data_IF_824895622479
#
_entry.id   IF_824895622479
#
_cell.length_a   1.000
_cell.length_b   1.000
_cell.length_c   1.000
_cell.angle_alpha   90.00
_cell.angle_beta   90.00
_cell.angle_gamma   90.00
#
_symmetry.space_group_name_H-M   'P 1'
#
loop_
_entity.id
_entity.type
_entity.pdbx_description
1 polymer ?
#
# COMPACT_ATOMS: atom_id res chain seq x y z
N UNK A 1 -22.88 -25.32 32.00
CA UNK A 1 -22.30 -26.94 32.20
C UNK A 1 -21.93 -26.81 30.59
N UNK A 2 -20.37 -25.89 30.23
CA UNK A 2 -19.28 -26.41 29.48
C UNK A 2 -18.06 -25.26 29.77
N UNK A 3 -18.24 -24.30 30.39
CA UNK A 3 -17.30 -23.63 30.40
C UNK A 3 -16.31 -23.87 31.48
N UNK A 4 -15.66 -25.18 31.74
CA UNK A 4 -15.04 -25.90 32.90
C UNK A 4 -13.22 -25.45 33.15
N UNK A 5 -12.58 -24.99 32.01
CA UNK A 5 -11.34 -25.03 31.82
C UNK A 5 -10.99 -23.57 31.80
N UNK A 6 -11.20 -22.23 32.79
CA UNK A 6 -10.79 -21.37 32.84
C UNK A 6 -9.88 -20.79 33.84
N UNK A 7 -8.78 -19.97 33.51
CA UNK A 7 -7.77 -19.79 34.82
C UNK A 7 -6.90 -18.50 34.52
N UNK A 8 -7.73 -17.68 35.73
CA UNK A 8 -7.02 -16.69 35.21
C UNK A 8 -6.47 -15.97 36.88
N UNK A 9 -5.19 -15.01 36.17
CA UNK A 9 -3.82 -14.86 36.96
C UNK A 9 -4.00 -13.47 37.07
N UNK A 10 -3.81 -12.43 38.25
CA UNK A 10 -3.88 -11.16 37.92
C UNK A 10 -2.81 -10.65 39.07
N UNK A 11 -2.03 -9.95 38.45
CA UNK A 11 -1.12 -9.04 39.78
C UNK A 11 -1.76 -8.00 39.69
N UNK A 12 -1.54 -7.19 40.75
CA UNK A 12 -2.10 -6.11 40.66
C UNK A 12 -1.41 -5.23 41.61
N UNK A 13 -0.03 -4.42 41.00
CA UNK A 13 0.70 -3.98 41.94
C UNK A 13 0.68 -2.35 42.25
N UNK A 14 0.39 -1.78 43.68
CA UNK A 14 0.52 -0.01 43.44
C UNK A 14 1.85 0.33 42.93
N UNK A 15 2.99 -0.24 42.59
CA UNK A 15 4.39 0.11 42.69
C UNK A 15 4.72 -0.34 41.26
N UNK A 16 6.03 -0.24 40.48
CA UNK A 16 6.44 -0.68 39.25
C UNK A 16 7.82 -1.30 39.66
N UNK A 17 7.69 -2.53 40.67
CA UNK A 17 8.54 -3.10 40.92
C UNK A 17 8.53 -4.75 40.72
N UNK A 18 8.73 -5.17 39.33
CA UNK A 18 9.54 -6.23 39.38
C UNK A 18 8.13 -6.95 38.45
N UNK A 19 8.48 -7.55 37.10
CA UNK A 19 7.17 -8.12 36.00
C UNK A 19 6.91 -9.74 37.01
N UNK A 20 5.72 -10.20 36.73
CA UNK A 20 5.24 -11.09 36.71
C UNK A 20 6.00 -12.07 35.82
N UNK A 21 6.57 -12.81 36.51
CA UNK A 21 7.43 -14.45 36.71
C UNK A 21 6.22 -15.59 36.47
N UNK A 22 5.74 -15.81 35.58
CA UNK A 22 5.38 -17.36 35.53
C UNK A 22 6.87 -18.51 35.16
N UNK A 23 6.88 -19.66 35.95
CA UNK A 23 7.86 -20.68 35.78
C UNK A 23 7.09 -21.84 35.12
N UNK A 24 5.74 -21.67 34.67
CA UNK A 24 5.22 -23.26 34.50
C UNK A 24 3.49 -22.97 33.66
N UNK A 25 3.03 -23.58 32.77
CA UNK A 25 1.47 -22.83 32.70
C UNK A 25 1.21 -24.68 31.77
N UNK A 26 0.86 -25.57 32.76
CA UNK A 26 0.22 -27.01 32.14
C UNK A 26 -1.48 -26.93 31.98
N UNK A 27 -1.62 -27.19 30.79
CA UNK A 27 -2.87 -27.21 30.80
C UNK A 27 -3.58 -28.69 30.88
N UNK A 28 -4.57 -29.43 31.61
CA UNK A 28 -5.00 -30.65 31.83
C UNK A 28 -5.34 -30.98 30.02
N UNK A 29 -4.59 -32.23 29.87
CA UNK A 29 -4.98 -33.42 28.57
C UNK A 29 -6.69 -33.54 28.87
N UNK A 30 -7.27 -33.24 29.44
CA UNK A 30 -8.92 -33.62 29.34
C UNK A 30 -9.77 -33.05 28.43
N UNK A 31 -10.38 -33.52 27.23
CA UNK A 31 -11.25 -33.20 26.34
C UNK A 31 -12.29 -31.47 26.58
N UNK A 32 -11.63 -30.74 26.24
CA UNK A 32 -12.05 -29.01 26.25
C UNK A 32 -10.90 -27.93 26.13
N UNK A 33 -11.29 -27.14 25.86
CA UNK A 33 -10.32 -26.16 25.29
C UNK A 33 -9.94 -25.34 26.82
N UNK A 34 -8.98 -25.20 27.26
CA UNK A 34 -8.53 -24.16 28.21
C UNK A 34 -8.11 -23.04 28.09
N UNK A 35 -8.29 -22.02 28.67
CA UNK A 35 -8.43 -20.48 28.31
C UNK A 35 -7.57 -20.19 30.03
N UNK A 36 -6.73 -19.92 29.18
CA UNK A 36 -5.49 -19.38 30.75
C UNK A 36 -5.81 -17.68 30.36
N UNK A 37 -5.54 -17.11 31.26
CA UNK A 37 -5.78 -15.66 31.03
C UNK A 37 -4.58 -15.11 31.85
N UNK A 38 -3.65 -14.32 32.21
CA UNK A 38 -2.75 -13.54 33.01
C UNK A 38 -2.42 -12.44 32.91
N UNK A 39 -2.82 -11.85 33.84
CA UNK A 39 -2.94 -10.25 33.47
C UNK A 39 -1.73 -9.42 34.73
N UNK A 40 -1.06 -8.24 34.00
CA UNK A 40 -0.24 -7.33 34.98
C UNK A 40 -0.73 -6.60 34.48
N UNK A 41 -0.94 -5.66 36.11
CA UNK A 41 -1.21 -3.95 35.97
C UNK A 41 0.13 -3.01 36.95
N UNK A 42 0.59 -2.37 36.16
CA UNK A 42 1.46 -1.47 35.84
C UNK A 42 3.41 -2.09 36.11
N UNK A 43 3.50 -3.47 36.02
CA UNK A 43 4.38 -5.11 35.57
C UNK A 43 4.71 -5.15 34.20
N UNK A 44 5.42 -5.49 33.72
CA UNK A 44 5.38 -6.83 32.50
C UNK A 44 4.93 -7.86 33.12
N UNK A 45 5.16 -8.38 32.27
CA UNK A 45 4.98 -10.05 32.23
C UNK A 45 6.17 -11.02 31.26
N UNK A 46 6.50 -11.44 32.98
CA UNK A 46 8.00 -12.31 32.03
C UNK A 46 7.80 -14.00 31.92
N UNK A 47 7.52 -14.17 30.92
CA UNK A 47 7.43 -15.49 30.44
C UNK A 47 8.36 -16.69 30.09
N UNK A 48 9.60 -15.82 29.80
CA UNK A 48 11.35 -16.23 28.78
C UNK A 48 11.59 -17.50 29.34
N UNK A 49 11.29 -17.45 31.01
CA UNK A 49 11.69 -18.85 31.12
C UNK A 49 10.64 -19.95 31.14
N UNK A 50 9.30 -19.34 31.15
CA UNK A 50 7.94 -20.37 31.10
C UNK A 50 8.24 -22.04 31.03
N UNK A 51 8.23 -22.99 31.52
CA UNK A 51 7.86 -23.83 30.78
C UNK A 51 5.98 -24.40 30.15
N UNK A 52 6.07 -24.25 28.91
CA UNK A 52 4.46 -24.05 28.25
C UNK A 52 4.20 -25.61 27.68
N UNK A 53 2.93 -26.18 28.65
CA UNK A 53 2.07 -27.04 27.93
C UNK A 53 0.88 -26.99 27.61
N UNK A 54 0.48 -26.39 26.23
CA UNK A 54 -1.02 -25.87 26.01
C UNK A 54 -0.94 -27.29 24.71
N UNK A 55 -2.30 -27.23 24.46
CA UNK A 55 -2.77 -28.14 23.38
C UNK A 55 -3.40 -27.08 22.08
N UNK A 56 -3.26 -27.75 21.11
CA UNK A 56 -4.52 -27.13 19.98
C UNK A 56 -5.40 -26.69 20.01
N UNK A 57 -6.05 -26.78 20.83
CA UNK A 57 -7.28 -26.27 21.65
C UNK A 57 -7.76 -25.19 22.48
N UNK A 58 -6.71 -25.13 23.47
CA UNK A 58 -6.53 -24.17 24.36
C UNK A 58 -6.29 -22.73 23.82
N UNK A 59 -6.25 -21.64 24.51
CA UNK A 59 -6.00 -20.39 24.62
C UNK A 59 -5.24 -19.54 25.67
N UNK A 60 -4.58 -18.70 25.52
CA UNK A 60 -3.79 -18.11 26.29
C UNK A 60 -4.53 -16.46 26.08
N UNK A 61 -4.48 -15.85 26.95
CA UNK A 61 -4.48 -14.37 26.78
C UNK A 61 -3.27 -13.25 27.91
N UNK A 62 -2.65 -13.17 27.38
CA UNK A 62 -1.70 -11.95 28.15
C UNK A 62 -2.60 -10.62 27.71
N UNK A 63 -2.67 -10.59 29.54
CA UNK A 63 -2.68 -8.25 29.44
C UNK A 63 -2.06 -8.00 30.72
N UNK A 64 -1.97 -7.03 29.55
CA UNK A 64 -0.39 -5.86 30.22
C UNK A 64 -1.48 -4.00 30.71
N UNK A 65 -1.40 -3.78 31.55
CA UNK A 65 -2.57 -2.44 31.29
C UNK A 65 -1.42 -1.80 32.71
N UNK A 66 -1.18 -0.15 32.36
CA UNK A 66 -0.58 0.55 33.05
C UNK A 66 -1.47 2.01 33.27
N UNK A 67 -0.83 1.88 34.53
CA UNK A 67 -1.47 3.67 34.86
C UNK A 67 -0.51 4.62 34.35
N UNK A 68 -0.80 5.94 33.96
CA UNK A 68 0.00 6.85 33.02
C UNK A 68 0.88 7.14 33.87
N UNK A 69 2.19 7.79 33.20
CA UNK A 69 3.71 8.13 33.64
C UNK A 69 4.38 6.83 34.10
N UNK A 70 4.37 5.82 34.33
CA UNK A 70 5.01 4.36 35.14
C UNK A 70 6.09 4.31 33.75
N UNK A 71 7.13 3.61 33.58
CA UNK A 71 8.23 2.87 33.35
C UNK A 71 7.67 1.68 32.16
N UNK A 72 8.43 1.29 30.81
CA UNK A 72 8.19 0.73 29.91
C UNK A 72 7.65 -0.95 30.60
N UNK A 73 6.45 -1.53 30.41
CA UNK A 73 6.23 -2.49 30.55
C UNK A 73 6.37 -3.60 29.13
N UNK A 74 6.61 -4.71 29.71
CA UNK A 74 7.09 -5.51 28.77
C UNK A 74 6.16 -6.90 29.02
N UNK A 75 5.72 -7.95 27.64
CA UNK A 75 5.53 -8.89 27.48
C UNK A 75 6.45 -9.64 27.16
N UNK A 76 7.12 -11.05 27.43
CA UNK A 76 8.63 -11.55 27.50
C UNK A 76 7.56 -12.44 27.03
N UNK A 77 7.89 -13.51 26.08
CA UNK A 77 7.46 -14.57 25.64
C UNK A 77 8.43 -16.21 25.77
N UNK A 78 8.49 -17.31 26.40
CA UNK A 78 9.52 -18.39 26.17
C UNK A 78 9.94 -18.65 24.75
N UNK A 79 11.15 -18.90 24.77
CA UNK A 79 11.26 -20.11 23.25
C UNK A 79 10.76 -21.12 23.65
N UNK A 80 9.79 -21.45 22.09
CA UNK A 80 9.70 -23.01 21.81
C UNK A 80 9.76 -24.01 21.52
N UNK A 81 10.54 -24.67 22.68
CA UNK A 81 11.39 -26.14 22.94
C UNK A 81 10.28 -27.18 22.33
N UNK A 82 9.78 -27.75 21.01
CA UNK A 82 9.15 -28.27 20.82
C UNK A 82 7.66 -28.64 20.81
N UNK A 83 6.52 -28.43 19.43
CA UNK A 83 5.27 -29.14 19.50
C UNK A 83 4.61 -28.19 19.84
N UNK A 84 4.93 -26.93 20.41
CA UNK A 84 4.22 -25.96 20.91
C UNK A 84 4.03 -24.70 20.11
N UNK A 85 2.93 -24.74 19.23
CA UNK A 85 2.93 -23.14 18.43
C UNK A 85 1.82 -22.27 18.59
N UNK A 86 1.95 -20.71 19.09
CA UNK A 86 0.48 -19.94 19.44
C UNK A 86 -0.21 -19.96 18.79
N UNK A 87 -0.40 -20.26 17.26
CA UNK A 87 -1.63 -20.50 16.48
C UNK A 87 -2.32 -21.78 16.88
N UNK A 88 -1.77 -22.79 17.10
CA UNK A 88 -2.50 -23.63 17.78
C UNK A 88 -2.93 -23.29 19.15
N UNK A 89 -2.37 -22.79 19.99
CA UNK A 89 -2.79 -22.66 21.08
C UNK A 89 -3.87 -21.37 21.48
N UNK A 90 -3.93 -20.60 20.43
CA UNK A 90 -5.58 -19.66 20.70
C UNK A 90 -4.38 -17.90 21.38
N UNK A 91 -3.37 -17.59 20.99
CA UNK A 91 -2.72 -16.98 22.10
C UNK A 91 -3.61 -15.32 21.02
N UNK A 92 -3.49 -14.53 22.63
CA UNK A 92 -4.11 -13.23 22.42
C UNK A 92 -3.21 -12.45 23.20
N UNK A 93 -2.69 -10.99 22.98
CA UNK A 93 -2.09 -10.60 23.45
C UNK A 93 -2.34 -8.73 23.58
N UNK A 94 -3.06 -8.36 24.69
CA UNK A 94 -3.58 -6.86 25.00
C UNK A 94 -3.00 -6.35 25.93
N UNK A 95 -2.22 -4.77 25.08
CA UNK A 95 -1.38 -4.00 26.15
C UNK A 95 -2.39 -2.70 25.92
N UNK A 96 -3.26 -2.72 26.77
CA UNK A 96 -3.64 -1.19 26.60
C UNK A 96 -3.22 -0.19 26.99
N UNK A 97 -1.58 0.19 27.04
CA UNK A 97 -1.06 0.99 27.82
C UNK A 97 0.28 1.94 26.46
N UNK A 98 0.31 3.23 26.73
CA UNK A 98 1.41 3.74 26.36
C UNK A 98 2.82 2.96 26.86
N UNK A 99 3.85 2.89 26.06
CA UNK A 99 5.10 2.13 26.45
C UNK A 99 5.04 0.47 26.76
N UNK A 100 4.22 -0.26 26.07
CA UNK A 100 4.31 -1.79 26.06
C UNK A 100 5.26 -2.06 24.69
N UNK A 101 5.72 -3.07 25.11
CA UNK A 101 6.55 -4.09 24.21
C UNK A 101 6.22 -4.92 24.29
N UNK A 102 6.20 -6.09 23.37
CA UNK A 102 6.29 -7.71 23.47
C UNK A 102 7.28 -7.80 23.05
N UNK A 103 8.36 -9.07 23.33
CA UNK A 103 9.49 -9.86 23.01
C UNK A 103 9.40 -11.22 23.05
N UNK A 104 9.96 -11.74 21.72
CA UNK A 104 9.41 -13.21 21.03
C UNK A 104 11.26 -13.80 21.51
N UNK A 105 11.67 -14.80 22.45
CA UNK A 105 12.74 -15.19 22.69
C UNK A 105 13.17 -16.07 21.79
N UNK A 106 12.26 -16.46 20.35
CA UNK A 106 12.41 -17.29 19.25
C UNK A 106 13.87 -18.02 18.73
N UNK A 107 14.75 -19.15 19.35
CA UNK A 107 15.71 -19.39 18.62
C UNK A 107 15.67 -20.45 17.36
N UNK A 108 16.59 -20.72 16.45
CA UNK A 108 16.08 -20.93 15.19
C UNK A 108 16.13 -22.37 15.05
N UNK A 109 15.06 -22.52 14.90
CA UNK A 109 14.55 -23.78 14.78
C UNK A 109 13.09 -24.22 15.20
N UNK A 110 12.96 -24.14 16.13
CA UNK A 110 11.51 -23.55 16.65
C UNK A 110 10.73 -23.47 15.78
N UNK A 111 9.17 -23.95 16.62
CA UNK A 111 8.02 -23.95 16.03
C UNK A 111 7.31 -22.58 16.56
N UNK A 112 6.89 -21.70 15.21
CA UNK A 112 6.71 -20.17 15.36
C UNK A 112 5.07 -19.37 15.95
N UNK A 113 4.93 -18.55 16.22
CA UNK A 113 4.37 -17.45 16.53
C UNK A 113 3.87 -16.90 15.00
N UNK A 114 2.66 -17.22 14.61
CA UNK A 114 1.93 -17.33 12.87
C UNK A 114 1.58 -16.43 12.76
N UNK A 115 0.56 -16.27 13.54
CA UNK A 115 -0.61 -15.08 14.04
C UNK A 115 -0.31 -14.28 15.04
N UNK A 116 -1.19 -12.99 14.95
CA UNK A 116 -1.63 -12.32 16.04
C UNK A 116 -3.06 -11.04 16.15
N UNK A 117 -3.68 -11.17 16.69
CA UNK A 117 -3.80 -9.95 17.11
C UNK A 117 -3.60 -8.94 18.28
N UNK A 118 -3.19 -7.72 18.46
CA UNK A 118 -2.50 -7.03 19.17
C UNK A 118 -3.04 -5.30 19.53
N UNK A 119 -3.25 -4.85 20.56
CA UNK A 119 -3.51 -3.28 20.76
C UNK A 119 -2.71 -2.75 21.45
N UNK A 120 -1.63 -3.22 21.46
CA UNK A 120 -0.58 -2.41 21.99
C UNK A 120 0.35 -0.64 21.24
N UNK A 121 0.99 -0.19 22.30
CA UNK A 121 1.09 1.23 21.35
C UNK A 121 1.96 0.60 20.66
N UNK A 122 3.24 0.07 21.01
CA UNK A 122 4.65 -0.48 20.26
C UNK A 122 4.91 -1.82 20.25
N UNK A 123 5.09 -2.35 19.52
CA UNK A 123 4.99 -3.71 18.65
C UNK A 123 6.69 -4.30 18.40
N UNK A 124 7.30 -5.33 18.94
CA UNK A 124 8.71 -5.39 18.58
C UNK A 124 8.49 -6.86 18.43
N UNK A 125 9.12 -7.42 17.00
CA UNK A 125 8.79 -8.47 16.83
C UNK A 125 10.16 -9.24 16.71
N UNK A 126 10.85 -10.66 16.84
CA UNK A 126 11.82 -11.14 16.11
C UNK A 126 11.21 -12.84 16.15
N UNK A 127 11.14 -13.47 14.55
CA UNK A 127 11.02 -14.54 14.34
C UNK A 127 11.95 -15.01 13.61
N UNK A 128 11.96 -16.57 13.17
CA UNK A 128 12.50 -17.50 11.97
C UNK A 128 11.78 -17.82 10.58
N UNK A 129 10.26 -17.12 11.07
CA UNK A 129 9.58 -17.75 9.58
C UNK A 129 8.40 -16.92 9.47
N UNK A 130 7.08 -17.22 9.32
CA UNK A 130 5.90 -16.48 8.31
C UNK A 130 5.39 -15.71 9.59
N UNK A 131 5.11 -14.45 9.63
CA UNK A 131 4.03 -14.01 10.64
C UNK A 131 3.31 -12.88 10.63
N UNK A 132 1.90 -13.02 10.49
CA UNK A 132 1.11 -12.53 10.63
C UNK A 132 0.19 -11.22 11.43
N UNK A 133 0.26 -10.17 11.39
CA UNK A 133 -0.41 -9.33 12.41
C UNK A 133 -1.64 -8.99 11.77
N UNK A 134 -2.53 -9.33 12.78
CA UNK A 134 -4.13 -8.66 11.85
C UNK A 134 -4.69 -8.09 12.87
N UNK A 135 -5.35 -7.00 12.03
CA UNK A 135 -5.78 -5.82 12.80
C UNK A 135 -5.26 -5.62 14.04
N UNK A 136 -3.72 -4.79 13.70
CA UNK A 136 -3.28 -3.91 14.38
C UNK A 136 -3.88 -2.61 14.72
N UNK A 137 -3.69 -2.39 15.94
CA UNK A 137 -4.49 -0.91 16.37
C UNK A 137 -3.12 -0.16 17.47
N UNK A 138 -2.22 -0.14 17.33
CA UNK A 138 -1.20 0.24 17.72
C UNK A 138 -0.77 1.36 16.55
N UNK A 139 0.45 2.00 17.28
CA UNK A 139 0.74 3.44 17.34
C UNK A 139 2.20 3.54 16.23
N UNK A 140 3.05 2.22 16.86
CA UNK A 140 4.50 2.15 16.04
C UNK A 140 4.88 0.04 15.90
N UNK A 141 5.42 -0.25 15.15
CA UNK A 141 5.57 -1.81 14.84
C UNK A 141 7.25 -1.25 14.50
N UNK A 142 7.68 -2.35 15.03
CA UNK A 142 9.53 -2.96 14.58
C UNK A 142 9.33 -4.71 14.71
N UNK A 143 9.90 -5.07 13.08
CA UNK A 143 9.33 -6.68 12.83
C UNK A 143 10.54 -7.36 12.30
N UNK A 144 10.89 -8.12 12.70
CA UNK A 144 12.50 -8.87 12.02
C UNK A 144 12.18 -10.74 11.58
N UNK A 145 12.47 -11.01 10.74
CA UNK A 145 12.33 -12.44 10.85
C UNK A 145 14.18 -12.82 9.89
N UNK A 146 14.30 -14.04 10.23
CA UNK A 146 15.49 -14.84 10.13
C UNK A 146 14.98 -15.54 8.83
N UNK A 147 13.67 -16.07 8.58
CA UNK A 147 13.17 -16.45 6.87
C UNK A 147 11.72 -16.53 7.24
N UNK A 148 11.24 -15.96 5.84
CA UNK A 148 9.69 -16.05 5.76
C UNK A 148 8.96 -14.84 5.69
N UNK A 149 7.68 -14.28 5.74
CA UNK A 149 6.99 -13.67 4.55
C UNK A 149 6.47 -12.70 5.96
N UNK A 150 6.39 -11.17 6.28
CA UNK A 150 5.89 -10.88 7.23
C UNK A 150 4.87 -9.92 6.66
N UNK A 151 3.44 -10.03 7.38
CA UNK A 151 2.36 -9.87 7.09
C UNK A 151 2.09 -8.59 8.39
N UNK A 152 1.12 -7.38 7.98
CA UNK A 152 0.70 -6.76 8.93
C UNK A 152 -0.46 -5.97 8.16
N UNK A 153 -1.70 -5.95 9.24
CA UNK A 153 -2.90 -5.66 8.55
C UNK A 153 -3.23 -4.41 9.48
N UNK A 154 -3.30 -3.32 9.34
CA UNK A 154 -3.63 -1.92 10.57
C UNK A 154 -4.78 -1.91 10.15
N UNK A 155 -5.95 -1.51 11.49
CA UNK A 155 -7.00 -0.72 11.21
C UNK A 155 -6.85 0.87 11.66
N UNK A 156 -5.43 1.37 11.97
CA UNK A 156 -5.32 2.70 11.93
C UNK A 156 -3.95 3.22 11.48
N UNK A 157 -3.58 4.15 11.87
CA UNK A 157 -2.64 5.04 11.36
C UNK A 157 -1.50 4.72 12.14
N UNK A 158 -0.09 4.22 11.28
CA UNK A 158 1.13 3.05 12.28
C UNK A 158 2.41 3.72 11.70
N UNK A 159 3.28 3.56 12.67
CA UNK A 159 4.50 4.18 12.49
C UNK A 159 5.59 2.61 12.32
N UNK A 160 6.19 2.89 11.41
CA UNK A 160 7.30 1.92 10.87
C UNK A 160 8.33 2.44 11.48
N UNK A 161 9.40 1.81 12.69
CA UNK A 161 10.51 2.76 13.04
C UNK A 161 10.77 1.18 13.99
N UNK A 162 12.12 2.02 14.29
CA UNK A 162 13.42 0.92 14.89
C UNK A 162 13.23 1.61 16.30
N UNK A 163 12.69 0.04 17.13
CA UNK A 163 11.98 0.55 18.50
C UNK A 163 13.02 -0.10 19.27
N UNK A 164 14.04 -0.84 18.86
CA UNK A 164 14.97 -1.81 20.20
C UNK A 164 16.51 -1.28 19.97
N UNK A 165 16.28 -0.65 18.69
CA UNK A 165 18.10 0.01 18.14
C UNK A 165 19.08 -0.77 17.68
N UNK A 166 18.10 -1.77 17.18
CA UNK A 166 19.30 -2.33 16.25
C UNK A 166 19.91 -1.64 15.03
N UNK A 167 18.97 -0.74 14.07
CA UNK A 167 19.40 -0.25 13.01
C UNK A 167 18.12 0.01 11.89
N UNK A 168 17.04 -1.43 12.18
CA UNK A 168 16.40 -1.73 11.21
C UNK A 168 14.82 -1.35 11.97
N UNK A 169 13.57 -1.20 11.23
CA UNK A 169 12.49 -1.07 11.89
C UNK A 169 11.58 -2.96 11.07
N UNK A 170 12.13 -3.16 10.08
CA UNK A 170 11.43 -4.06 9.28
C UNK A 170 11.98 -4.64 8.39
N UNK A 171 12.43 -6.35 8.59
CA UNK A 171 13.27 -6.72 7.77
C UNK A 171 12.73 -8.28 8.08
N UNK A 172 13.00 -9.16 6.67
CA UNK A 172 12.99 -10.48 6.62
C UNK A 172 13.88 -10.85 5.80
N UNK A 173 14.23 -12.04 5.50
CA UNK A 173 15.30 -12.62 4.69
C UNK A 173 14.07 -14.34 4.11
N UNK A 174 14.35 -14.51 3.20
CA UNK A 174 13.83 -15.46 2.30
C UNK A 174 12.30 -15.36 2.22
N UNK A 175 11.75 -14.10 2.17
CA UNK A 175 10.50 -13.62 2.40
C UNK A 175 9.66 -12.25 1.96
N UNK A 176 8.78 -11.79 2.25
CA UNK A 176 8.21 -10.33 1.36
C UNK A 176 7.64 -9.93 3.19
N UNK A 177 7.78 -8.31 2.61
CA UNK A 177 7.18 -7.44 4.10
C UNK A 177 5.42 -6.84 3.33
N UNK A 178 4.94 -7.03 3.72
CA UNK A 178 3.48 -7.07 3.47
C UNK A 178 2.65 -6.19 4.48
N UNK A 179 2.62 -4.60 4.27
CA UNK A 179 1.89 -3.77 5.21
C UNK A 179 0.55 -3.32 4.32
N UNK A 180 -0.33 -3.65 4.84
CA UNK A 180 -1.90 -2.79 5.13
C UNK A 180 -2.29 -2.34 5.80
N UNK A 181 -2.75 -0.68 6.02
CA UNK A 181 -3.02 -0.42 6.83
C UNK A 181 -4.41 0.61 6.48
N UNK A 182 -5.10 1.34 7.41
CA UNK A 182 -5.91 2.08 7.27
C UNK A 182 -5.91 3.48 7.91
N UNK A 183 -5.22 4.35 7.69
CA UNK A 183 -4.55 5.24 7.90
C UNK A 183 -3.28 5.86 7.68
N UNK A 184 -2.97 6.82 7.93
CA UNK A 184 -1.45 7.50 7.73
C UNK A 184 -0.76 6.02 8.24
N UNK A 185 0.53 5.95 7.16
CA UNK A 185 1.67 5.00 7.05
C UNK A 185 2.76 5.86 7.16
N UNK A 186 3.59 5.98 8.65
CA UNK A 186 5.00 6.74 8.57
C UNK A 186 5.71 5.57 8.72
N UNK A 187 7.00 5.82 7.73
CA UNK A 187 8.20 5.09 7.73
C UNK A 187 9.18 5.95 8.44
N UNK A 188 9.95 5.33 9.21
CA UNK A 188 11.33 6.46 10.24
C UNK A 188 12.20 5.94 9.95
N UNK A 189 12.20 4.61 9.60
CA UNK A 189 13.78 4.09 9.56
C UNK A 189 14.29 2.33 8.41
N UNK A 190 14.73 2.26 8.54
CA UNK A 190 14.86 1.44 7.33
C UNK A 190 14.07 -0.25 7.46
N UNK A 191 13.78 -0.64 6.42
CA UNK A 191 13.14 -2.24 5.46
C UNK A 191 13.59 -2.45 4.77
N UNK A 192 14.26 -4.07 5.41
CA UNK A 192 14.26 -4.83 4.33
C UNK A 192 13.83 -5.87 4.09
N UNK A 193 14.16 -6.15 2.55
CA UNK A 193 13.20 -8.04 2.19
C UNK A 193 13.94 -8.60 1.25
N UNK A 194 14.97 -9.74 1.23
CA UNK A 194 15.74 -10.59 0.81
C UNK A 194 15.41 -11.77 0.33
N UNK A 195 15.77 -11.82 -1.05
CA UNK A 195 15.36 -13.57 -1.71
C UNK A 195 16.71 -14.13 -1.43
N UNK A 196 17.17 -15.09 -0.41
CA UNK A 196 18.32 -15.51 -0.89
C UNK A 196 18.63 -16.77 -1.32
N UNK A 197 17.36 -17.44 -1.84
CA UNK A 197 17.27 -18.75 -1.80
C UNK A 197 17.03 -19.31 -3.51
N UNK A 198 17.26 -19.89 -3.79
CA UNK A 198 16.87 -20.44 -5.68
C UNK A 198 15.75 -21.67 -5.89
N UNK A 199 14.84 -21.00 -5.63
CA UNK A 199 13.72 -22.38 -5.60
C UNK A 199 12.52 -21.85 -6.79
N UNK A 200 12.93 -21.33 -7.29
CA UNK A 200 11.82 -20.87 -8.59
C UNK A 200 10.59 -19.85 -7.63
N UNK A 201 10.70 -19.62 -6.76
CA UNK A 201 9.61 -18.87 -6.31
C UNK A 201 10.42 -17.68 -5.40
N UNK A 202 9.65 -16.09 -6.49
CA UNK A 202 10.07 -14.88 -6.17
C UNK A 202 9.63 -14.28 -4.37
N UNK A 203 10.87 -14.45 -3.93
CA UNK A 203 10.40 -13.44 -2.73
C UNK A 203 11.38 -12.06 -2.89
N UNK A 204 11.40 -11.57 -1.62
CA UNK A 204 12.12 -10.26 -1.01
C UNK A 204 11.04 -9.01 -1.81
N UNK A 205 9.58 -9.34 -1.40
CA UNK A 205 8.92 -7.75 -2.33
C UNK A 205 8.24 -7.43 -1.39
N UNK A 206 8.62 -6.15 -1.08
CA UNK A 206 7.67 -5.23 -0.21
C UNK A 206 6.92 -4.58 -0.96
N UNK A 207 5.59 -4.51 0.35
CA UNK A 207 4.51 -3.86 -0.25
C UNK A 207 4.14 -3.18 0.89
N UNK A 208 3.89 -1.96 0.55
CA UNK A 208 3.55 -0.89 1.57
C UNK A 208 1.86 -0.03 1.11
N UNK A 209 1.04 -1.02 1.63
CA UNK A 209 -0.49 0.44 1.11
C UNK A 209 -1.46 0.29 2.21
N UNK A 210 -1.87 1.96 2.14
CA UNK A 210 -2.75 2.29 2.65
C UNK A 210 -4.12 2.38 2.12
N UNK A 211 -5.39 2.05 2.79
CA UNK A 211 -6.67 2.63 2.16
C UNK A 211 -7.47 3.78 2.23
N UNK A 212 -6.48 4.75 3.14
CA UNK A 212 -6.74 6.03 3.56
C UNK A 212 -5.95 6.65 4.35
N UNK A 213 -5.52 8.05 4.42
CA UNK A 213 -4.44 8.38 4.96
C UNK A 213 -3.13 8.61 4.16
N UNK A 214 -2.14 9.54 4.76
CA UNK A 214 -0.81 10.06 3.94
C UNK A 214 0.26 8.46 4.03
N UNK A 215 1.19 8.43 2.96
CA UNK A 215 2.35 7.59 3.23
C UNK A 215 3.41 9.02 3.30
N UNK A 216 3.87 8.96 4.83
CA UNK A 216 5.11 9.72 5.09
C UNK A 216 6.46 8.43 5.07
N UNK A 217 7.73 8.57 4.12
CA UNK A 217 8.55 7.91 3.82
C UNK A 217 10.19 8.80 4.55
N UNK A 218 10.58 8.65 5.87
CA UNK A 218 11.61 9.47 5.99
C UNK A 218 11.25 10.64 5.99
N UNK A 219 10.56 11.19 6.63
CA UNK A 219 9.89 12.78 7.04
C UNK A 219 10.40 13.30 8.13
N UNK A 220 11.25 12.25 9.05
CA UNK A 220 11.65 12.48 10.46
C UNK A 220 12.89 11.57 10.45
N UNK A 221 13.72 11.36 9.94
CA UNK A 221 14.63 10.77 10.09
C UNK A 221 15.00 9.82 8.46
N UNK A 222 16.45 9.45 8.08
CA UNK A 222 16.65 8.87 7.19
C UNK A 222 16.10 7.36 7.13
N UNK A 223 15.72 6.96 5.94
CA UNK A 223 15.51 5.91 5.43
C UNK A 223 15.63 5.06 4.57
N UNK A 224 16.51 4.33 4.70
CA UNK A 224 16.60 3.26 2.86
C UNK A 224 15.15 1.50 3.19
N UNK A 225 15.05 1.88 1.89
CA UNK A 225 13.93 0.48 1.41
C UNK A 225 14.70 -0.35 0.89
N UNK A 226 14.95 -1.63 1.05
CA UNK A 226 16.09 -2.06 -0.06
C UNK A 226 14.94 -3.78 -0.15
N UNK A 227 14.69 -3.77 -0.97
CA UNK A 227 14.29 -4.69 -1.82
C UNK A 227 15.44 -5.96 -2.58
N UNK A 228 16.13 -7.06 -2.60
CA UNK A 228 17.06 -7.90 -3.18
C UNK A 228 16.35 -9.22 -3.49
N UNK A 229 16.48 -9.12 -4.92
CA UNK A 229 16.05 -10.62 -5.22
C UNK A 229 17.07 -10.99 -6.42
N UNK A 230 17.93 -11.97 -6.02
CA UNK A 230 19.30 -12.08 -6.92
C UNK A 230 19.58 -13.34 -7.58
N UNK A 231 18.50 -14.50 -7.24
CA UNK A 231 18.45 -15.39 -7.33
C UNK A 231 17.69 -16.17 -8.21
N UNK A 232 16.15 -15.78 -8.33
CA UNK A 232 14.89 -15.53 -9.42
C UNK A 232 14.19 -14.60 -9.34
N UNK A 233 15.45 -13.51 -9.94
CA UNK A 233 14.57 -12.17 -10.30
C UNK A 233 14.26 -11.84 -11.73
N UNK A 234 13.82 -13.50 -12.51
CA UNK A 234 13.80 -13.70 -13.91
C UNK A 234 12.37 -14.49 -13.59
N UNK A 235 12.20 -14.74 -12.48
CA UNK A 235 10.70 -15.55 -12.13
C UNK A 235 9.17 -14.21 -11.80
N UNK A 236 8.17 -14.35 -12.60
CA UNK A 236 7.06 -14.00 -12.78
C UNK A 236 6.37 -14.36 -11.04
N UNK A 237 6.10 -13.48 -10.53
CA UNK A 237 5.23 -13.35 -8.82
C UNK A 237 5.73 -12.21 -8.58
N UNK A 238 5.58 -10.96 -9.26
CA UNK A 238 6.03 -10.06 -8.17
C UNK A 238 4.50 -9.38 -7.99
N UNK A 239 4.75 -7.80 -7.22
CA UNK A 239 3.40 -7.33 -6.32
C UNK A 239 2.19 -7.42 -7.32
N UNK A 240 2.54 -7.27 -8.50
CA UNK A 240 1.48 -6.69 -9.90
C UNK A 240 1.48 -6.61 -10.95
N UNK A 241 1.19 -6.21 -11.81
CA UNK A 241 1.31 -5.92 -13.27
C UNK A 241 1.83 -4.87 -13.76
N UNK A 242 1.86 -3.57 -13.11
CA UNK A 242 2.45 -2.55 -13.05
C UNK A 242 3.84 -2.12 -12.12
N UNK A 243 4.90 -1.70 -12.49
CA UNK A 243 4.85 -1.62 -14.10
C UNK A 243 4.89 -2.39 -14.67
N UNK A 244 5.29 -3.83 -14.44
CA UNK A 244 5.49 -4.74 -15.10
C UNK A 244 5.11 -6.18 -13.68
N UNK A 245 4.97 -7.54 -14.03
CA UNK A 245 5.11 -8.28 -13.32
C UNK A 245 5.86 -8.52 -12.64
N UNK A 246 6.87 -7.89 -12.80
CA UNK A 246 7.96 -8.43 -11.98
C UNK A 246 8.92 -7.05 -10.44
N UNK A 247 7.87 -6.01 -10.29
CA UNK A 247 7.12 -5.15 -9.30
C UNK A 247 7.98 -5.81 -8.13
N UNK A 248 8.92 -5.36 -7.58
CA UNK A 248 9.54 -6.04 -6.18
C UNK A 248 9.15 -4.95 -5.06
N UNK A 249 9.00 -3.46 -5.52
CA UNK A 249 8.53 -2.45 -4.19
C UNK A 249 7.56 -1.95 -4.82
N UNK A 250 6.30 -2.15 -3.92
CA UNK A 250 5.10 -1.41 -4.05
C UNK A 250 5.05 -0.46 -2.87
N UNK A 251 4.84 1.22 -3.19
CA UNK A 251 4.40 1.59 -2.39
C UNK A 251 2.83 2.91 -2.56
N UNK A 252 1.64 2.50 -2.39
CA UNK A 252 0.14 2.80 -2.88
C UNK A 252 -0.46 3.17 -1.77
N UNK A 253 -1.15 4.33 -2.30
CA UNK A 253 -2.65 4.04 -1.41
C UNK A 253 -3.87 3.53 -2.22
N UNK A 254 -4.72 2.92 -1.96
CA UNK A 254 -5.77 2.14 -2.36
C UNK A 254 -7.10 2.56 -2.47
N UNK A 255 -7.47 3.23 -1.62
CA UNK A 255 -8.87 4.09 -1.40
C UNK A 255 -8.80 5.03 -2.83
N UNK A 256 -9.97 4.80 -3.34
CA UNK A 256 -11.25 5.26 -4.49
C UNK A 256 -11.83 6.86 -4.16
N UNK A 257 -11.52 7.45 -2.72
CA UNK A 257 -11.84 8.54 -2.21
C UNK A 257 -10.83 8.95 -1.27
N UNK A 258 -11.28 10.89 -1.63
CA UNK A 258 -10.13 11.45 -0.54
C UNK A 258 -8.95 11.91 -0.85
N UNK A 259 -8.57 12.45 0.51
CA UNK A 259 -7.34 12.73 -0.02
C UNK A 259 -5.78 12.04 -0.21
N UNK A 260 -4.64 11.67 -0.72
CA UNK A 260 -4.06 10.18 -0.41
C UNK A 260 -2.58 10.82 -0.80
N UNK A 261 -1.82 11.51 -0.31
CA UNK A 261 -0.28 11.78 -0.46
C UNK A 261 0.49 10.65 -0.03
N UNK A 262 1.31 10.51 -0.99
CA UNK A 262 2.74 9.97 -0.63
C UNK A 262 3.89 11.29 -0.75
N UNK A 263 4.60 11.18 0.32
CA UNK A 263 5.93 12.08 0.68
C UNK A 263 6.78 11.31 1.08
N UNK A 264 8.43 11.13 0.22
CA UNK A 264 9.17 10.92 -0.03
C UNK A 264 10.49 11.87 0.47
N UNK A 265 11.19 11.71 1.83
CA UNK A 265 11.91 12.64 2.41
C UNK A 265 11.61 14.12 2.95
N UNK A 266 12.44 15.02 3.33
CA UNK A 266 11.89 16.36 3.53
C UNK A 266 13.66 17.03 3.05
N UNK A 267 13.79 18.35 3.87
CA UNK A 267 14.70 19.35 3.42
C UNK A 267 15.84 18.88 4.01
N UNK A 268 15.91 17.79 4.78
CA UNK A 268 16.80 17.42 5.92
C UNK A 268 17.45 15.94 5.93
N UNK A 269 16.86 15.09 5.18
CA UNK A 269 16.39 13.74 5.46
C UNK A 269 16.72 13.19 4.23
N UNK A 270 17.51 11.72 4.04
CA UNK A 270 18.04 11.18 2.76
C UNK A 270 17.14 10.09 3.28
N UNK A 271 16.41 9.68 1.54
CA UNK A 271 15.51 8.34 1.49
C UNK A 271 15.80 8.10 0.46
N UNK A 272 16.40 6.55 0.17
CA UNK A 272 16.92 5.70 -0.39
C UNK A 272 16.02 4.53 -0.63
N UNK A 273 15.53 4.56 -1.99
CA UNK A 273 14.44 3.32 -2.06
C UNK A 273 15.22 2.13 -3.04
N UNK A 274 15.72 1.25 -3.08
CA UNK A 274 16.19 -0.09 -3.79
C UNK A 274 15.67 -1.34 -4.04
N UNK A 275 15.60 -1.76 -5.60
CA UNK A 275 15.00 -2.71 -5.81
C UNK A 275 16.50 -3.53 -6.92
N UNK A 276 16.76 -4.38 -6.23
CA UNK A 276 18.01 -5.00 -6.97
C UNK A 276 16.48 -6.60 -7.27
N UNK A 277 17.15 -6.68 -8.90
CA UNK A 277 16.04 -7.91 -9.42
C UNK A 277 14.40 -7.63 -10.17
N UNK A 278 14.44 -6.29 -9.29
CA UNK A 278 12.86 -6.24 -9.54
C UNK A 278 12.42 -4.29 -9.68
N UNK A 279 11.07 -4.23 -10.24
CA UNK A 279 10.95 -3.26 -10.64
C UNK A 279 10.00 -2.38 -9.24
N UNK A 280 10.04 -0.57 -9.09
CA UNK A 280 9.62 -0.39 -8.25
C UNK A 280 8.22 0.49 -8.86
N UNK A 281 7.05 0.55 -8.09
CA UNK A 281 5.71 1.05 -8.61
C UNK A 281 4.98 1.69 -7.50
N UNK A 282 4.95 3.27 -7.45
CA UNK A 282 4.50 3.66 -6.43
C UNK A 282 2.72 5.28 -6.78
N UNK A 283 2.50 4.59 -5.98
CA UNK A 283 1.02 5.47 -6.95
C UNK A 283 0.08 5.84 -5.68
N UNK A 284 0.39 7.26 -5.75
CA UNK A 284 -0.97 8.06 -4.34
C UNK A 284 -2.71 7.65 -4.69
N UNK A 285 -2.66 6.51 -5.82
CA UNK A 285 -4.07 6.21 -6.31
C UNK A 285 -4.36 5.09 -6.85
N UNK A 286 -3.76 4.14 -6.62
CA UNK A 286 -3.73 3.01 -7.10
C UNK A 286 -4.96 2.47 -7.65
N UNK A 287 -6.12 2.68 -6.91
CA UNK A 287 -7.39 2.35 -7.41
C UNK A 287 -8.20 3.70 -7.41
N UNK A 288 -7.57 4.62 -8.12
CA UNK A 288 -8.40 6.12 -8.23
C UNK A 288 -9.12 5.73 -9.78
N UNK A 289 -10.38 6.00 -10.19
CA UNK A 289 -10.96 5.89 -11.41
C UNK A 289 -11.35 7.58 -11.30
N UNK A 290 -10.93 8.22 -11.19
CA UNK A 290 -10.51 9.71 -11.43
C UNK A 290 -9.74 10.55 -11.07
N UNK A 291 -9.10 11.41 -11.82
CA UNK A 291 -8.25 12.32 -11.49
C UNK A 291 -8.34 13.09 -10.91
N UNK A 292 -8.16 13.19 -9.67
CA UNK A 292 -8.42 14.52 -8.55
C UNK A 292 -7.04 14.68 -7.97
N UNK A 293 -6.47 15.23 -8.84
CA UNK A 293 -5.08 16.12 -8.66
C UNK A 293 -4.08 17.04 -7.43
N UNK A 294 -5.57 17.71 -7.01
CA UNK A 294 -5.59 18.69 -5.99
C UNK A 294 -5.40 17.72 -4.83
N UNK A 295 -6.40 16.75 -4.83
CA UNK A 295 -6.22 15.71 -3.62
C UNK A 295 -5.54 14.70 -3.43
N UNK A 296 -4.44 14.27 -4.44
CA UNK A 296 -3.60 13.56 -4.68
C UNK A 296 -2.31 13.95 -4.83
N UNK A 297 -1.16 13.53 -4.15
CA UNK A 297 -0.33 14.49 -4.22
C UNK A 297 0.81 12.93 -4.49
N UNK A 298 2.20 13.10 -5.18
CA UNK A 298 3.08 11.91 -4.84
C UNK A 298 4.96 13.13 -4.16
N UNK A 299 5.43 13.13 -4.10
CA UNK A 299 5.99 14.65 -3.48
C UNK A 299 7.09 13.54 -3.06
N UNK A 300 8.21 14.04 -4.28
CA UNK A 300 9.48 13.86 -4.11
C UNK A 300 10.47 14.56 -3.75
N UNK A 301 11.14 14.63 -2.30
CA UNK A 301 12.00 15.50 -2.06
C UNK A 301 13.37 15.76 -2.33
N UNK A 302 14.14 16.85 -2.54
CA UNK A 302 15.89 16.54 -2.48
C UNK A 302 15.98 15.49 -1.84
N UNK A 303 17.41 15.05 -2.03
CA UNK A 303 18.48 14.04 -1.53
C UNK A 303 17.41 12.09 -1.47
N UNK A 304 16.48 12.07 -2.44
CA UNK A 304 15.82 10.84 -1.89
C UNK A 304 16.76 10.23 -3.55
N UNK A 305 16.98 8.75 -3.44
CA UNK A 305 17.21 8.37 -4.64
C UNK A 305 16.50 7.05 -4.82
N UNK A 306 15.97 6.83 -5.66
CA UNK A 306 15.11 5.79 -5.74
C UNK A 306 16.01 4.95 -6.99
N UNK A 307 16.21 3.49 -7.41
CA UNK A 307 16.45 2.91 -8.01
C UNK A 307 16.33 1.23 -8.15
N UNK A 308 16.05 1.15 -9.58
CA UNK A 308 16.12 -0.48 -10.06
C UNK A 308 16.91 -0.97 -11.08
N UNK A 309 17.55 -1.97 -10.37
CA UNK A 309 18.67 -2.78 -11.28
C UNK A 309 18.64 -3.88 -11.02
N UNK A 310 19.08 -5.19 -11.85
CA UNK A 310 19.98 -6.02 -11.71
C UNK A 310 21.26 -6.23 -11.02
N UNK A 311 22.16 -5.30 -11.43
CA UNK A 311 23.47 -5.06 -11.31
C UNK A 311 23.78 -3.64 -11.35
N UNK A 312 24.63 -2.80 -10.34
CA UNK A 312 24.88 -1.67 -10.00
C UNK A 312 25.39 -0.88 -11.55
N UNK A 313 26.32 -2.26 -11.83
CA UNK A 313 27.00 -1.84 -13.29
C UNK A 313 26.02 -1.31 -14.69
N UNK A 314 24.88 -1.81 -14.34
CA UNK A 314 24.04 -1.72 -15.20
C UNK A 314 24.03 -0.37 -16.28
N UNK A 315 23.52 -0.38 -17.80
CA UNK A 315 23.30 1.11 -18.34
C UNK A 315 22.11 1.99 -17.81
N UNK A 316 22.01 2.87 -17.39
CA UNK A 316 20.63 3.36 -16.91
C UNK A 316 20.00 4.02 -18.40
N UNK A 317 18.75 3.49 -18.40
CA UNK A 317 17.68 3.53 -19.25
C UNK A 317 16.88 4.90 -18.77
N UNK A 318 16.79 6.30 -19.59
CA UNK A 318 15.38 7.03 -18.88
C UNK A 318 14.05 6.50 -19.67
N UNK A 319 14.45 6.09 -20.18
CA UNK A 319 12.63 5.08 -21.15
C UNK A 319 11.80 4.71 -20.34
N UNK A 320 12.55 3.95 -18.96
CA UNK A 320 12.24 3.11 -18.77
C UNK A 320 11.89 3.85 -16.53
N UNK A 321 11.54 4.86 -16.92
CA UNK A 321 11.18 5.81 -15.44
C UNK A 321 10.12 6.29 -15.91
N UNK A 322 8.85 6.49 -15.69
CA UNK A 322 7.75 6.64 -15.49
C UNK A 322 7.39 7.47 -14.72
N UNK A 323 7.11 9.40 -14.50
CA UNK A 323 6.92 9.75 -13.63
C UNK A 323 5.73 10.53 -14.11
N UNK A 324 4.62 10.38 -13.15
CA UNK A 324 3.23 11.02 -13.46
C UNK A 324 2.64 11.90 -12.81
N UNK A 325 2.13 13.25 -12.60
CA UNK A 325 2.58 14.57 -12.05
C UNK A 325 2.69 14.10 -10.24
N UNK A 326 3.97 13.88 -10.56
CA UNK A 326 4.54 14.13 -9.64
C UNK A 326 5.48 15.46 -9.50
N UNK A 327 5.50 15.67 -8.09
CA UNK A 327 5.74 16.95 -7.44
C UNK A 327 7.57 16.52 -7.21
N UNK A 328 8.02 17.14 -8.13
CA UNK A 328 9.73 16.88 -7.54
C UNK A 328 10.02 18.06 -6.75
N UNK A 329 10.46 18.48 -5.51
CA UNK A 329 10.67 19.33 -5.13
C UNK A 329 12.58 19.47 -5.32
N UNK A 330 12.62 20.42 -5.37
CA UNK A 330 14.27 20.85 -5.44
C UNK A 330 14.54 22.03 -5.10
N UNK A 331 15.45 22.44 -4.00
CA UNK A 331 15.14 23.54 -2.83
C UNK A 331 17.06 24.13 -2.30
N UNK A 332 17.63 23.19 -3.11
CA UNK A 332 19.29 23.10 -2.87
C UNK A 332 20.05 22.77 -3.80
N UNK A 333 21.37 21.68 -3.77
CA UNK A 333 21.82 21.65 -4.80
C UNK A 333 21.78 20.38 -5.04
N UNK A 334 21.56 19.78 -4.88
CA UNK A 334 21.29 18.35 -4.63
C UNK A 334 19.97 17.33 -4.86
N UNK A 335 19.73 17.89 -6.76
CA UNK A 335 18.47 17.35 -6.74
C UNK A 335 18.15 15.38 -6.84
N UNK A 336 17.35 15.65 -6.20
CA UNK A 336 16.59 13.50 -6.30
C UNK A 336 16.92 13.20 -7.30
N UNK A 337 17.31 11.90 -7.32
CA UNK A 337 17.68 10.85 -8.07
C UNK A 337 17.18 9.79 -8.47
N UNK A 338 16.32 10.04 -9.73
CA UNK A 338 15.24 8.37 -10.33
C UNK A 338 15.60 8.23 -11.49
N UNK A 339 16.89 6.73 -11.39
CA UNK A 339 16.88 6.07 -12.34
C UNK A 339 16.88 4.56 -12.45
N UNK A 340 16.04 4.37 -13.41
CA UNK A 340 16.36 2.34 -13.65
C UNK A 340 17.28 2.15 -14.63
N UNK A 341 17.64 1.49 -14.62
CA UNK A 341 18.69 0.66 -15.19
C UNK A 341 17.94 -0.32 -16.25
N UNK A 342 18.87 -1.11 -17.00
CA UNK A 342 18.30 -2.32 -18.24
C UNK A 342 17.29 -3.57 -17.33
N UNK A 343 16.74 -3.59 -18.10
CA UNK A 343 15.52 -4.50 -17.44
C UNK A 343 14.89 -4.62 -16.77
N UNK A 344 14.76 -3.34 -15.86
CA UNK A 344 13.89 -3.16 -15.00
C UNK A 344 13.04 -1.73 -15.38
N UNK A 345 11.79 -1.58 -14.52
CA UNK A 345 11.45 -0.46 -14.32
C UNK A 345 10.91 0.25 -12.97
N UNK A 346 10.70 1.48 -12.99
CA UNK A 346 10.16 2.26 -12.38
C UNK A 346 8.90 2.96 -12.78
N UNK A 347 7.92 3.25 -12.02
CA UNK A 347 6.64 4.13 -12.11
C UNK A 347 6.37 4.84 -10.80
N UNK A 348 6.00 5.79 -10.99
CA UNK A 348 5.94 7.08 -9.98
C UNK A 348 4.40 7.62 -10.74
N UNK A 349 3.69 7.87 -10.02
CA UNK A 349 2.36 8.45 -10.35
C UNK A 349 1.54 8.96 -9.08
N UNK A 350 1.24 10.47 -9.13
CA UNK A 350 -0.36 10.51 -8.26
C UNK A 350 -2.14 10.25 -8.59
N UNK A 351 -1.92 9.51 -9.19
CA UNK A 351 -2.94 9.08 -10.11
C UNK A 351 -2.64 7.19 -10.75
N UNK A 352 -3.86 6.92 -10.91
CA UNK A 352 -3.78 5.12 -12.06
C UNK A 352 -3.25 5.09 -12.91
N UNK A 353 -2.71 5.12 -13.35
CA UNK A 353 -2.19 4.57 -14.92
C UNK A 353 -2.94 3.83 -15.09
N UNK A 354 -2.82 2.95 -14.71
CA UNK A 354 -4.03 1.36 -15.26
C UNK A 354 -5.49 1.80 -15.40
N UNK A 355 -5.98 3.13 -15.19
CA UNK A 355 -7.00 3.03 -15.76
C UNK A 355 -7.24 4.02 -16.75
N UNK A 356 -6.44 4.48 -17.48
CA UNK A 356 -6.11 5.51 -18.38
C UNK A 356 -5.35 4.32 -19.85
N UNK A 357 -5.32 2.93 -19.47
CA UNK A 357 -5.30 2.00 -20.91
C UNK A 357 -6.65 2.09 -21.62
N UNK A 358 -6.46 2.76 -22.32
CA UNK A 358 -7.29 3.05 -23.33
C UNK A 358 -7.31 1.19 -24.21
N UNK A 359 -8.48 0.68 -24.25
CA UNK A 359 -8.54 -1.02 -24.90
C UNK A 359 -7.64 -0.78 -25.80
N UNK A 360 -6.75 -1.94 -25.90
CA UNK A 360 -6.08 -2.19 -26.80
C UNK A 360 -6.86 -2.01 -28.81
N UNK A 361 -8.56 -2.63 -28.45
CA UNK A 361 -9.31 -2.29 -29.08
C UNK A 361 -9.58 -1.12 -29.63
N UNK A 362 -9.94 -0.18 -28.52
CA UNK A 362 -10.13 1.57 -28.98
C UNK A 362 -8.55 1.84 -29.74
N UNK A 363 -8.23 1.59 -29.07
CA UNK A 363 -6.61 1.87 -29.97
C UNK A 363 -6.59 1.88 -30.95
N UNK A 364 -6.86 0.33 -31.63
CA UNK A 364 -7.11 -0.05 -33.01
C UNK A 364 -8.03 0.75 -34.06
N UNK A 365 -9.14 0.70 -33.04
CA UNK A 365 -10.37 1.88 -33.61
C UNK A 365 -10.09 3.33 -34.30
N UNK A 366 -9.09 4.01 -33.23
CA UNK A 366 -8.80 5.08 -33.48
C UNK A 366 -7.47 5.11 -34.34
N UNK A 367 -6.47 4.10 -34.54
CA UNK A 367 -5.68 4.14 -35.48
C UNK A 367 -6.39 3.75 -36.67
N UNK A 368 -7.43 2.76 -36.59
CA UNK A 368 -7.74 2.83 -37.83
C UNK A 368 -9.06 3.45 -38.44
N UNK A 369 -9.45 4.60 -37.61
CA UNK A 369 -10.21 5.96 -37.88
C UNK A 369 -9.11 6.64 -38.48
N UNK A 370 -8.07 6.58 -37.66
CA UNK A 370 -7.00 7.72 -38.40
C UNK A 370 -6.10 7.43 -39.98
N UNK A 371 -6.09 6.16 -40.10
CA UNK A 371 -5.78 5.88 -41.14
C UNK A 371 -6.96 5.56 -42.59
N UNK A 372 -8.65 6.01 -41.63
CA UNK A 372 -9.43 5.89 -42.90
C UNK A 372 -9.44 7.30 -43.43
N UNK A 373 -8.87 8.24 -42.32
CA UNK A 373 -8.80 10.21 -42.64
C UNK A 373 -7.99 10.26 -43.28
N UNK A 374 -6.76 9.28 -43.27
CA UNK A 374 -5.67 9.85 -43.95
C UNK A 374 -5.83 8.86 -45.76
N UNK A 375 -6.61 7.88 -45.76
CA UNK A 375 -6.97 7.38 -47.32
C UNK A 375 -8.48 8.23 -47.39
N UNK A 376 -8.91 8.75 -46.81
CA UNK A 376 -10.08 9.63 -47.70
C UNK A 376 -9.59 11.15 -47.95
N UNK A 377 -8.10 11.21 -47.18
CA UNK A 377 -6.93 12.58 -48.15
C UNK A 377 -6.56 12.67 -49.17
N UNK A 378 -6.60 11.80 -49.61
CA UNK A 378 -5.61 10.59 -50.65
C UNK A 378 -6.61 10.91 -51.77
N UNK A 379 -7.20 9.80 -51.65
CA UNK A 379 -8.35 10.26 -52.65
C UNK A 379 -9.40 11.28 -52.69
N UNK A 380 -9.20 12.31 -51.81
CA UNK A 380 -9.68 13.32 -52.40
C UNK A 380 -8.61 14.36 -53.10
N UNK A 381 -7.27 13.87 -53.17
CA UNK A 381 -6.13 14.41 -53.76
C UNK A 381 -6.25 14.19 -55.31
N UNK A 382 -6.65 12.77 -55.60
CA UNK A 382 -6.44 12.18 -56.58
C UNK A 382 -8.12 12.78 -57.86
N UNK A 383 -9.12 13.48 -57.49
CA UNK A 383 -10.15 13.93 -57.86
C UNK A 383 -10.08 15.20 -58.47
N UNK A 384 -9.75 15.51 -59.11
CA UNK A 384 -9.90 16.60 -60.07
C UNK A 384 -11.21 17.60 -59.91
N UNK A 385 -11.14 18.64 -58.77
CA UNK A 385 -11.55 20.11 -59.31
C UNK A 385 -11.62 21.16 -58.27
N UNK A 386 -10.83 22.18 -58.07
CA UNK A 386 -11.12 23.33 -57.41
C UNK A 386 -12.24 23.40 -57.37
N UNK A 387 -13.44 23.55 -56.33
CA UNK A 387 -14.61 24.30 -55.76
C UNK A 387 -14.16 24.58 -54.11
N UNK A 388 -14.42 25.94 -54.23
CA UNK A 388 -13.98 26.54 -52.53
C UNK A 388 -15.28 26.06 -51.82
N UNK A 389 -14.91 24.85 -50.73
CA UNK A 389 -15.91 24.28 -49.95
C UNK A 389 -16.14 25.65 -48.62
N UNK A 390 -16.81 26.48 -48.50
CA UNK A 390 -17.56 27.32 -47.85
C UNK A 390 -17.80 26.74 -46.43
N UNK A 391 -17.64 27.64 -44.69
CA UNK A 391 -17.44 27.50 -43.41
C UNK A 391 -19.12 26.63 -43.26
N UNK A 392 -19.68 26.28 -44.46
CA UNK A 392 -21.11 25.34 -44.16
C UNK A 392 -20.96 23.79 -44.48
N UNK A 393 -19.48 23.44 -44.75
CA UNK A 393 -18.79 21.73 -44.45
C UNK A 393 -18.41 21.31 -43.33
N UNK A 394 -17.54 22.52 -42.99
CA UNK A 394 -17.22 22.09 -41.44
C UNK A 394 -18.25 22.14 -40.65
N UNK A 395 -19.26 22.79 -40.67
CA UNK A 395 -20.92 22.77 -39.58
C UNK A 395 -21.70 21.78 -40.39
N UNK A 396 -21.74 21.26 -41.43
CA UNK A 396 -22.67 20.03 -41.69
C UNK A 396 -21.67 18.90 -40.55
N UNK A 397 -20.41 18.29 -40.65
CA UNK A 397 -19.59 17.54 -40.18
C UNK A 397 -19.30 17.23 -38.88
N UNK A 398 -19.72 18.77 -37.99
CA UNK A 398 -19.44 18.69 -37.06
C UNK A 398 -21.23 18.42 -36.17
N UNK A 399 -21.95 18.36 -37.27
CA UNK A 399 -23.63 18.30 -36.46
C UNK A 399 -23.75 17.00 -36.66
N UNK A 400 -23.41 15.87 -38.09
CA UNK A 400 -23.19 14.88 -37.91
C UNK A 400 -22.78 14.12 -37.38
N UNK A 401 -21.43 14.57 -36.75
CA UNK A 401 -20.93 13.81 -35.13
C UNK A 401 -21.74 14.37 -34.55
N UNK A 402 -22.21 15.53 -34.07
CA UNK A 402 -23.37 15.70 -32.68
C UNK A 402 -24.26 14.91 -32.60
N UNK A 403 -24.68 14.37 -33.68
CA UNK A 403 -26.52 13.64 -33.77
C UNK A 403 -25.69 12.33 -33.52
N UNK A 404 -24.85 12.17 -33.72
CA UNK A 404 -24.36 10.56 -33.50
C UNK A 404 -24.22 10.07 -32.11
N UNK A 405 -23.85 11.48 -31.66
CA UNK A 405 -23.52 11.48 -29.72
C UNK A 405 -24.40 11.83 -29.16
N UNK A 406 -25.46 12.60 -29.47
CA UNK A 406 -26.52 12.81 -28.84
C UNK A 406 -27.82 12.51 -29.52
N UNK A 407 -28.61 11.57 -28.74
CA UNK A 407 -30.23 10.79 -29.44
C UNK A 407 -30.88 12.36 -30.34
N UNK A 408 -31.71 12.38 -30.81
CA UNK A 408 -32.85 13.24 -31.72
C UNK A 408 -33.78 12.94 -30.48
N UNK A 409 -34.64 13.93 -29.92
CA UNK A 409 -35.76 13.78 -29.71
C UNK A 409 -37.00 13.37 -30.38
N UNK A 410 -37.33 11.94 -29.23
CA UNK A 410 -38.32 11.66 -29.73
C UNK A 410 -40.04 11.85 -30.49
N UNK A 411 -40.13 11.17 -31.70
CA UNK A 411 -40.98 11.46 -32.90
C UNK A 411 -42.57 12.49 -31.65
N UNK A 412 -42.62 13.27 -31.76
CA UNK A 412 -43.90 13.62 -30.86
C UNK A 412 -43.47 14.68 -30.00
N UNK A 413 -42.12 14.81 -29.32
CA UNK A 413 -41.22 15.88 -28.12
C UNK A 413 -41.07 17.09 -29.17
N UNK A 414 -42.00 18.20 -28.68
CA UNK A 414 -41.58 19.58 -29.46
C UNK A 414 -41.07 20.20 -28.56
N UNK A 415 -39.59 21.48 -28.96
CA UNK A 415 -38.91 22.09 -28.36
C UNK A 415 -39.58 23.18 -26.94
N UNK A 416 -40.78 22.67 -27.22
CA UNK A 416 -41.89 24.01 -26.46
C UNK A 416 -42.95 22.76 -25.18
N UNK A 417 -42.87 21.50 -25.26
CA UNK A 417 -43.53 20.68 -24.96
C UNK A 417 -42.71 19.59 -23.72
N UNK A 418 -41.58 19.15 -24.10
CA UNK A 418 -40.69 18.59 -23.37
C UNK A 418 -39.65 19.17 -22.37
N UNK A 419 -39.26 19.19 -21.38
CA UNK A 419 -37.94 19.61 -20.39
C UNK A 419 -36.93 18.49 -21.18
N UNK A 420 -37.14 17.33 -21.27
CA UNK A 420 -35.92 16.13 -21.74
C UNK A 420 -35.74 16.92 -23.06
N UNK A 421 -36.13 16.93 -23.95
CA UNK A 421 -36.07 17.42 -25.42
C UNK A 421 -34.76 18.90 -25.03
N UNK A 422 -35.70 19.74 -24.63
CA UNK A 422 -34.58 20.81 -23.97
C UNK A 422 -33.24 20.68 -23.74
N UNK A 423 -33.11 19.94 -22.61
CA UNK A 423 -32.03 19.27 -22.19
C UNK A 423 -30.92 18.57 -22.88
N UNK A 424 -31.78 17.80 -23.70
CA UNK A 424 -30.91 17.24 -24.46
C UNK A 424 -30.08 18.11 -25.52
N UNK A 425 -30.61 19.00 -26.24
CA UNK A 425 -30.67 20.10 -27.24
C UNK A 425 -29.45 20.67 -26.61
N UNK A 426 -29.63 21.15 -25.11
CA UNK A 426 -28.86 22.60 -24.09
C UNK A 426 -27.20 21.26 -24.57
N UNK A 427 -27.55 20.01 -23.95
CA UNK A 427 -26.24 19.33 -23.93
C UNK A 427 -25.66 19.47 -25.06
N UNK A 428 -26.23 19.17 -26.11
CA UNK A 428 -25.47 19.62 -27.65
C UNK A 428 -24.97 20.64 -28.05
N UNK A 429 -25.80 21.67 -27.24
CA UNK A 429 -25.13 23.20 -27.72
C UNK A 429 -23.76 23.08 -27.04
N UNK A 430 -23.94 22.58 -25.62
CA UNK A 430 -22.77 22.77 -24.78
C UNK A 430 -21.42 21.79 -25.57
N UNK A 431 -21.54 20.58 -25.99
CA UNK A 431 -20.41 20.25 -26.54
C UNK A 431 -20.18 20.96 -27.41
N UNK A 432 -21.03 21.26 -28.44
CA UNK A 432 -20.79 22.11 -29.50
C UNK A 432 -19.96 23.63 -29.35
N UNK A 433 -20.33 24.38 -28.09
CA UNK A 433 -19.79 25.23 -27.83
C UNK A 433 -18.25 24.63 -27.19
N UNK A 434 -17.91 23.93 -26.62
CA UNK A 434 -16.90 23.34 -26.35
C UNK A 434 -15.79 23.32 -27.35
N UNK A 435 -16.06 22.33 -27.83
CA UNK A 435 -15.52 22.37 -29.74
C UNK A 435 -14.71 23.72 -30.46
N UNK A 436 -16.15 24.55 -30.75
CA UNK A 436 -15.48 25.66 -31.18
C UNK A 436 -15.39 27.34 -30.57
N UNK A 437 -15.67 27.30 -29.38
CA UNK A 437 -14.91 28.03 -28.27
C UNK A 437 -15.56 29.30 -28.29
N UNK A 438 -17.28 29.18 -28.82
CA UNK A 438 -17.85 30.21 -28.79
C UNK A 438 -19.15 30.44 -27.56
N UNK A 439 -19.14 31.02 -26.60
CA UNK A 439 -19.96 30.43 -25.42
C UNK A 439 -21.35 30.74 -25.47
N UNK A 440 -22.20 30.36 -24.19
CA UNK A 440 -23.70 29.76 -24.63
C UNK A 440 -24.72 30.41 -24.81
N UNK A 441 -25.36 30.00 -26.23
CA UNK A 441 -26.52 30.98 -26.66
C UNK A 441 -27.38 31.39 -25.28
N UNK A 442 -27.78 32.90 -25.47
CA UNK A 442 -28.46 33.03 -24.26
C UNK A 442 -30.19 32.38 -23.60
N UNK A 443 -31.02 32.19 -25.09
CA UNK A 443 -32.02 31.11 -25.18
C UNK A 443 -31.64 30.45 -24.29
N UNK A 444 -30.26 29.61 -23.39
CA UNK A 444 -30.61 29.05 -22.95
C UNK A 444 -30.09 28.54 -21.08
N UNK A 445 -29.57 30.02 -21.09
CA UNK A 445 -29.03 30.90 -19.68
C UNK A 445 -30.46 30.73 -18.78
N UNK A 446 -30.67 30.13 -18.06
CA UNK A 446 -31.68 30.55 -16.90
C UNK A 446 -33.01 29.22 -16.58
N UNK A 447 -32.17 27.62 -17.68
CA UNK A 447 -33.28 27.07 -17.15
C UNK A 447 -33.20 26.97 -15.45
N UNK A 448 -34.25 26.36 -14.63
CA UNK A 448 -34.41 26.09 -12.92
C UNK A 448 -33.77 25.23 -13.30
N UNK A 449 -32.96 24.93 -11.50
CA UNK A 449 -32.33 23.67 -11.03
C UNK A 449 -33.11 22.24 -11.34
#
# INVERSE_FOLDING_TARGET
DTDSNEIAVQQVSGASTGDLVVSEIITPQAAGAAKVYIASRNNGIDLSATTLALDATDYLGLQVSKVQNLNPVEILLPALDTVQDWSLAGLSLVARATGTSINTLESAGSTVLSSLITAVDNFVLSTNSDFNLVNFTGDAIDMKTSSGTLRVNSGTAVTIADLNADGDAFVTNDGNLLFAGNGQLSLLDNISATDGLNDETRAGLIDLTTASGNILVGTEGDVTITSTNTQDSDVDGGLGDEPSTQTAIRIAQTGTTGTANITLGDAATTVTVEAQGGDIYMASGLNAVTRDVDERTLTVNENVLVTAYNVNSDTVVAGNTVLDEVDIIDTTAVDPSIASRTDRRITLSSVNIAGFNVDEDVQDDVDDAVDDIDQSQDDINTGTDLDTGTDDESQTRMNVMLETVVPECEAGESLDNSSQCMKKQGFKEFLRSLVIGRGFPDKYKGLPE
#
